data_IF_780804282718
#
_entry.id   IF_780804282718
#
_cell.length_a   1.000
_cell.length_b   1.000
_cell.length_c   1.000
_cell.angle_alpha   90.00
_cell.angle_beta   90.00
_cell.angle_gamma   90.00
#
_symmetry.space_group_name_H-M   'P 1'
#
loop_
_entity.id
_entity.type
_entity.pdbx_description
1 polymer ?
#
# COMPACT_ATOMS: atom_id res chain seq x y z
N UNK A 1 -64.91 0.02 13.56
CA UNK A 1 -63.80 0.46 13.03
C UNK A 1 -62.46 1.26 14.17
N UNK A 2 -61.50 0.58 14.18
CA UNK A 2 -60.41 1.45 15.63
C UNK A 2 -60.36 2.43 15.40
N UNK A 3 -60.70 3.92 16.36
CA UNK A 3 -60.16 4.86 16.70
C UNK A 3 -58.59 5.50 15.48
N UNK A 4 -57.89 4.14 15.94
CA UNK A 4 -56.40 4.78 15.15
C UNK A 4 -56.75 4.95 13.65
N UNK A 5 -57.34 4.17 13.03
CA UNK A 5 -57.68 4.74 11.47
C UNK A 5 -58.50 5.30 11.37
N UNK A 6 -58.95 6.33 11.90
CA UNK A 6 -60.05 7.24 11.63
C UNK A 6 -58.89 8.74 11.82
N UNK A 7 -57.51 8.65 13.04
CA UNK A 7 -57.05 10.14 13.44
C UNK A 7 -56.01 9.66 12.21
N UNK A 8 -55.60 8.12 11.44
CA UNK A 8 -54.05 7.80 10.43
C UNK A 8 -55.08 8.99 9.44
N UNK A 9 -56.69 8.44 9.02
CA UNK A 9 -57.34 8.94 7.95
C UNK A 9 -57.53 10.93 7.51
N UNK A 10 -57.66 11.06 9.23
CA UNK A 10 -57.96 12.48 9.09
C UNK A 10 -56.39 13.37 9.24
N UNK A 11 -55.61 12.94 9.57
CA UNK A 11 -54.03 12.87 9.39
C UNK A 11 -53.59 13.32 7.71
N UNK A 12 -53.43 12.32 7.63
CA UNK A 12 -53.54 12.04 5.61
C UNK A 12 -54.54 13.29 4.86
N UNK A 13 -55.86 13.31 5.47
CA UNK A 13 -56.53 14.81 4.69
C UNK A 13 -56.17 16.06 5.15
N UNK A 14 -55.53 16.34 6.13
CA UNK A 14 -54.65 17.32 6.83
C UNK A 14 -53.61 17.76 6.25
N UNK A 15 -52.97 16.62 5.67
CA UNK A 15 -51.01 17.13 4.87
C UNK A 15 -51.95 17.24 3.54
N UNK A 16 -52.67 16.62 3.08
CA UNK A 16 -52.98 16.59 1.35
C UNK A 16 -53.93 18.12 1.22
N UNK A 17 -54.44 18.40 2.36
CA UNK A 17 -55.10 20.02 2.19
C UNK A 17 -54.44 21.28 2.40
N UNK A 18 -52.96 20.71 2.83
CA UNK A 18 -52.11 21.77 2.99
C UNK A 18 -50.65 21.37 2.43
N UNK A 19 -50.56 20.90 0.79
CA UNK A 19 -49.65 20.19 0.15
C UNK A 19 -48.29 21.35 0.08
N UNK A 20 -48.50 22.25 0.11
CA UNK A 20 -47.04 23.55 0.39
C UNK A 20 -46.08 23.42 1.41
N UNK A 21 -47.38 23.12 2.81
CA UNK A 21 -46.59 23.43 4.08
C UNK A 21 -46.21 21.63 4.06
N UNK A 22 -47.25 21.35 3.84
CA UNK A 22 -46.38 20.06 4.01
C UNK A 22 -45.24 19.27 3.33
N UNK A 23 -45.07 19.68 1.97
CA UNK A 23 -43.89 19.47 0.98
C UNK A 23 -42.93 20.41 1.73
N UNK A 24 -42.93 21.40 2.12
CA UNK A 24 -41.79 22.75 2.79
C UNK A 24 -40.75 21.60 4.14
N UNK A 25 -41.95 21.18 4.68
CA UNK A 25 -41.68 20.78 5.75
C UNK A 25 -41.12 19.18 5.63
N UNK A 26 -41.67 18.35 5.01
CA UNK A 26 -40.87 17.16 4.88
C UNK A 26 -39.36 17.48 4.04
N UNK A 27 -39.86 18.66 2.86
CA UNK A 27 -38.48 18.65 2.05
C UNK A 27 -36.84 19.39 3.71
N UNK A 28 -37.54 19.87 4.30
CA UNK A 28 -36.58 20.24 5.38
C UNK A 28 -35.96 19.14 6.22
N UNK A 29 -36.65 18.32 6.51
CA UNK A 29 -36.44 17.08 7.17
C UNK A 29 -35.63 16.35 6.55
N UNK A 30 -35.96 16.06 5.30
CA UNK A 30 -35.12 15.15 4.25
C UNK A 30 -33.78 16.03 4.41
N UNK A 31 -33.83 17.24 3.66
CA UNK A 31 -32.62 17.64 3.68
C UNK A 31 -31.48 17.64 4.98
N UNK A 32 -32.31 18.05 6.18
CA UNK A 32 -31.44 17.63 7.23
C UNK A 32 -30.74 16.91 7.62
N UNK A 33 -31.31 15.57 7.25
CA UNK A 33 -31.17 13.93 7.70
C UNK A 33 -30.19 13.63 6.65
N UNK A 34 -30.33 14.26 5.16
CA UNK A 34 -29.40 13.61 4.36
C UNK A 34 -28.00 14.66 5.03
N UNK A 35 -28.01 15.44 5.13
CA UNK A 35 -26.61 16.77 5.52
C UNK A 35 -26.13 15.56 6.62
N UNK A 36 -26.54 15.39 7.73
CA UNK A 36 -26.13 14.37 8.54
C UNK A 36 -24.99 13.33 8.41
N UNK A 37 -26.07 12.27 7.38
CA UNK A 37 -25.46 10.95 6.80
C UNK A 37 -24.45 11.45 5.63
N UNK A 38 -24.54 12.47 4.57
CA UNK A 38 -23.67 12.65 4.11
C UNK A 38 -22.14 13.13 4.97
N UNK A 39 -22.27 14.17 6.02
CA UNK A 39 -20.99 14.35 6.62
C UNK A 39 -20.64 13.16 7.43
N UNK A 40 -21.18 12.34 8.23
CA UNK A 40 -20.66 10.69 8.94
C UNK A 40 -20.04 10.10 7.35
N UNK A 41 -20.50 9.86 6.61
CA UNK A 41 -20.37 9.23 5.46
C UNK A 41 -18.91 9.51 5.00
N UNK A 42 -18.90 10.76 4.33
CA UNK A 42 -17.61 11.69 4.61
C UNK A 42 -16.60 11.74 5.39
N UNK A 43 -16.64 11.46 6.65
CA UNK A 43 -15.62 11.37 7.81
C UNK A 43 -15.46 10.49 8.11
N UNK A 44 -16.28 9.12 8.10
CA UNK A 44 -15.47 7.82 8.08
C UNK A 44 -14.64 7.39 6.88
N UNK A 45 -15.19 8.51 5.48
CA UNK A 45 -14.59 7.84 4.38
C UNK A 45 -12.94 8.44 4.48
N UNK A 46 -13.02 9.28 4.59
CA UNK A 46 -11.59 10.23 5.05
C UNK A 46 -10.76 9.34 6.35
N UNK A 47 -11.40 8.88 7.09
CA UNK A 47 -10.80 8.71 7.76
C UNK A 47 -9.75 6.91 7.79
N UNK A 48 -10.91 5.96 7.03
CA UNK A 48 -10.34 5.07 6.45
C UNK A 48 -9.55 5.11 5.23
N UNK A 49 -9.82 6.19 4.69
CA UNK A 49 -8.68 6.36 3.79
C UNK A 49 -7.15 6.70 4.43
N UNK A 50 -6.93 8.18 5.33
CA UNK A 50 -5.92 7.92 6.18
C UNK A 50 -5.27 7.15 6.59
N UNK A 51 -6.24 5.82 7.83
CA UNK A 51 -5.66 4.77 8.49
C UNK A 51 -4.93 3.92 7.63
N UNK A 52 -5.58 4.04 6.28
CA UNK A 52 -5.06 2.94 5.49
C UNK A 52 -3.50 3.83 4.82
N UNK A 53 -3.84 4.64 4.34
CA UNK A 53 -2.56 5.82 3.75
C UNK A 53 -1.12 5.80 5.44
N UNK A 54 -1.33 5.55 6.52
CA UNK A 54 -0.35 5.24 7.13
C UNK A 54 0.02 3.90 7.89
N UNK A 55 -1.22 3.08 7.52
CA UNK A 55 -0.78 1.81 7.76
C UNK A 55 0.39 1.48 6.30
N UNK A 56 0.35 1.85 4.96
CA UNK A 56 1.02 1.82 3.86
C UNK A 56 2.73 2.92 4.20
N UNK A 57 2.66 2.99 4.98
CA UNK A 57 4.17 3.91 5.10
C UNK A 57 4.60 3.28 6.16
N UNK A 58 3.94 2.09 7.17
CA UNK A 58 4.62 1.46 8.40
C UNK A 58 4.10 1.76 9.62
N UNK A 59 3.12 1.92 9.43
CA UNK A 59 2.77 2.25 11.00
C UNK A 59 2.89 0.92 11.94
N UNK A 60 3.58 1.39 12.99
CA UNK A 60 4.19 0.60 13.46
C UNK A 60 5.49 -0.27 13.09
N UNK A 61 6.07 0.19 12.43
CA UNK A 61 7.79 -0.16 11.51
C UNK A 61 8.79 1.45 12.66
N UNK A 62 9.66 0.48 13.07
CA UNK A 62 10.46 1.23 13.44
C UNK A 62 12.18 0.85 12.80
N UNK A 63 12.78 1.61 12.38
CA UNK A 63 14.28 1.95 11.44
C UNK A 63 14.82 2.18 12.42
N UNK A 64 15.95 1.29 12.49
CA UNK A 64 17.06 1.75 12.89
C UNK A 64 18.20 1.51 11.94
N UNK A 65 19.08 3.11 12.26
CA UNK A 65 20.44 3.54 11.58
C UNK A 65 21.76 3.71 12.54
N UNK A 66 22.36 3.31 12.19
CA UNK A 66 23.98 3.48 12.84
C UNK A 66 24.08 5.23 12.34
N UNK A 67 24.61 5.61 13.21
CA UNK A 67 25.34 7.02 13.60
C UNK A 67 27.02 6.81 13.62
N UNK A 68 27.27 5.65 13.84
CA UNK A 68 29.25 5.83 13.55
C UNK A 68 29.19 5.13 12.47
N UNK A 69 30.25 5.45 12.22
CA UNK A 69 31.06 5.27 10.35
C UNK A 69 31.73 3.62 10.97
N UNK A 70 31.91 3.29 12.23
CA UNK A 70 32.97 2.50 12.16
C UNK A 70 31.86 1.05 12.76
N UNK A 71 30.85 1.31 12.97
CA UNK A 71 29.67 -0.08 12.97
C UNK A 71 28.91 0.21 12.25
N UNK A 72 28.61 -1.28 11.43
CA UNK A 72 27.70 -1.99 10.99
C UNK A 72 26.90 -2.40 11.74
N UNK A 73 25.63 -2.83 11.70
CA UNK A 73 24.58 -3.47 12.23
C UNK A 73 24.50 -4.81 11.53
N UNK A 74 24.96 -5.99 11.96
CA UNK A 74 25.11 -7.09 12.10
C UNK A 74 23.65 -7.99 12.09
N UNK A 75 24.02 -9.36 11.42
CA UNK A 75 22.73 -10.02 11.36
C UNK A 75 22.83 -10.61 12.68
N UNK A 76 23.52 -10.66 13.92
CA UNK A 76 24.08 -11.39 15.02
C UNK A 76 22.89 -9.97 16.16
N UNK A 77 22.89 -8.83 15.82
CA UNK A 77 22.23 -7.84 16.51
C UNK A 77 20.96 -7.92 16.26
N UNK A 78 20.37 -8.23 14.81
CA UNK A 78 18.91 -8.01 14.88
C UNK A 78 17.95 -9.01 15.15
N UNK A 79 19.14 -10.38 15.70
CA UNK A 79 18.74 -11.84 16.01
C UNK A 79 18.63 -11.32 17.54
N UNK A 80 19.66 -10.38 18.54
CA UNK A 80 19.69 -10.09 19.49
C UNK A 80 17.99 -9.33 19.71
N UNK A 81 17.86 -8.38 18.81
CA UNK A 81 16.45 -7.40 18.97
C UNK A 81 15.43 -8.14 19.21
N UNK A 82 14.95 -9.37 17.88
CA UNK A 82 13.49 -10.48 17.88
C UNK A 82 13.74 -10.89 19.28
N UNK A 83 14.77 -11.43 20.01
CA UNK A 83 14.65 -12.47 20.62
C UNK A 83 14.57 -11.46 22.24
N UNK A 84 15.11 -10.33 22.34
CA UNK A 84 15.35 -9.91 23.23
C UNK A 84 14.05 -8.30 23.78
N UNK A 85 13.59 -8.18 23.10
CA UNK A 85 12.62 -6.90 22.70
C UNK A 85 11.22 -7.67 22.03
N UNK A 86 10.10 -7.36 23.17
CA UNK A 86 9.02 -7.92 23.32
C UNK A 86 7.78 -7.02 22.15
N UNK A 87 7.19 -7.86 21.52
CA UNK A 87 6.61 -7.67 20.30
C UNK A 87 7.06 -6.86 18.79
N UNK A 88 8.52 -7.59 18.49
CA UNK A 88 8.48 -7.45 17.45
C UNK A 88 8.65 -8.81 16.74
N UNK A 89 8.02 -8.42 15.42
CA UNK A 89 6.86 -9.80 14.79
C UNK A 89 7.84 -10.05 13.56
N UNK A 90 8.55 -9.40 12.77
CA UNK A 90 9.49 -9.35 12.15
C UNK A 90 10.86 -8.14 11.85
N UNK A 91 11.79 -8.02 11.41
CA UNK A 91 13.15 -7.24 10.97
C UNK A 91 12.98 -7.75 9.44
N UNK A 92 13.33 -6.38 8.87
CA UNK A 92 13.75 -6.75 7.52
C UNK A 92 14.97 -5.68 7.21
N UNK A 93 16.13 -6.40 7.02
CA UNK A 93 17.71 -5.66 6.66
C UNK A 93 17.47 -5.12 5.61
N UNK A 94 17.72 -3.81 5.40
CA UNK A 94 17.22 -2.88 3.75
C UNK A 94 18.94 -2.51 3.65
N UNK A 95 19.01 -2.61 2.11
CA UNK A 95 20.33 -1.99 1.60
C UNK A 95 19.37 -0.95 0.54
N UNK A 96 20.46 0.36 0.02
CA UNK A 96 20.02 1.02 -1.48
C UNK A 96 21.20 1.00 -1.71
N UNK A 97 21.48 0.66 -3.55
CA UNK A 97 22.42 1.03 -3.87
C UNK A 97 22.24 1.93 -5.12
N UNK A 98 22.54 2.77 -5.86
CA UNK A 98 22.49 3.18 -6.92
C UNK A 98 22.74 2.74 -8.30
N UNK A 99 22.89 2.76 -9.29
CA UNK A 99 23.21 1.60 -10.82
C UNK A 99 22.58 2.61 -11.77
N UNK A 100 23.38 2.34 -12.77
CA UNK A 100 22.89 2.60 -14.15
C UNK A 100 22.45 1.93 -15.11
N UNK A 101 21.59 1.69 -16.10
CA UNK A 101 21.24 0.48 -16.86
C UNK A 101 20.98 0.98 -18.17
N UNK A 102 21.11 0.55 -19.17
CA UNK A 102 20.79 0.40 -20.41
C UNK A 102 20.03 -0.59 -20.97
N UNK A 103 19.40 -0.05 -21.83
CA UNK A 103 17.74 -0.59 -21.97
C UNK A 103 18.04 -0.41 -23.57
N UNK A 104 16.83 -0.89 -24.32
CA UNK A 104 16.95 -0.79 -25.93
C UNK A 104 15.68 1.07 -25.90
N UNK A 105 15.43 1.37 -24.99
CA UNK A 105 14.41 2.86 -24.76
C UNK A 105 15.58 3.59 -24.54
N UNK A 106 16.47 3.55 -24.45
CA UNK A 106 17.72 4.24 -23.63
C UNK A 106 18.39 3.89 -22.28
N UNK A 107 19.20 5.01 -21.86
CA UNK A 107 20.23 4.86 -20.66
C UNK A 107 19.12 5.51 -18.89
N UNK A 108 19.42 4.90 -18.19
CA UNK A 108 18.53 4.97 -17.28
C UNK A 108 19.25 4.61 -15.63
N UNK A 109 18.82 5.76 -14.87
CA UNK A 109 19.37 5.83 -13.32
C UNK A 109 18.71 4.72 -12.62
N UNK A 110 18.64 4.05 -11.34
CA UNK A 110 17.80 2.86 -11.22
C UNK A 110 18.46 3.46 -9.42
N UNK A 111 17.27 3.13 -8.65
CA UNK A 111 17.88 2.65 -7.14
C UNK A 111 17.49 1.25 -6.94
N UNK A 112 18.62 0.54 -6.55
CA UNK A 112 18.43 -1.18 -6.00
C UNK A 112 17.82 -0.72 -4.72
N UNK A 113 16.84 -1.61 -4.33
CA UNK A 113 16.71 -2.17 -3.11
C UNK A 113 16.81 -3.39 -2.36
N UNK A 114 17.54 -3.76 -1.56
CA UNK A 114 17.60 -5.01 -1.19
C UNK A 114 17.33 -5.31 0.10
N UNK A 115 16.33 -6.37 0.24
CA UNK A 115 16.22 -6.80 1.42
C UNK A 115 16.34 -8.30 1.76
N UNK A 116 16.30 -9.12 2.56
CA UNK A 116 16.00 -10.60 3.57
C UNK A 116 14.39 -11.21 2.94
N UNK A 117 14.14 -12.55 2.98
CA UNK A 117 12.94 -12.65 2.90
C UNK A 117 11.85 -12.34 3.32
N UNK A 118 12.20 -11.40 4.65
CA UNK A 118 11.03 -10.90 5.17
C UNK A 118 10.35 -9.76 4.44
N UNK A 119 10.93 -9.32 3.47
CA UNK A 119 10.52 -7.66 2.70
C UNK A 119 9.11 -8.04 2.52
N UNK A 120 8.17 -9.17 2.05
CA UNK A 120 6.89 -9.53 1.83
C UNK A 120 6.17 -9.35 3.26
N UNK A 121 6.71 -9.35 4.53
CA UNK A 121 5.89 -8.95 5.40
C UNK A 121 5.36 -7.52 5.65
N UNK A 122 6.44 -6.75 5.24
CA UNK A 122 6.11 -5.00 4.97
C UNK A 122 5.68 -4.86 4.23
N UNK A 123 4.06 -4.14 4.55
CA UNK A 123 3.11 -3.72 3.89
C UNK A 123 3.28 -3.23 2.38
N UNK A 124 4.35 -2.12 2.79
CA UNK A 124 4.88 -1.27 1.54
C UNK A 124 6.03 -2.26 0.58
N UNK A 125 5.78 -3.71 0.86
CA UNK A 125 6.57 -4.05 -0.36
C UNK A 125 5.14 -5.40 -0.56
N UNK A 126 4.57 -5.48 -0.08
CA UNK A 126 3.32 -6.73 -0.12
C UNK A 126 2.42 -6.74 -1.42
N UNK A 127 2.62 -5.47 -2.17
CA UNK A 127 2.00 -5.50 -2.92
C UNK A 127 2.30 -6.07 -4.23
N UNK A 128 2.58 -7.86 -4.38
CA UNK A 128 2.26 -8.65 -5.48
C UNK A 128 1.82 -8.45 -6.48
N UNK A 129 2.11 -8.04 -8.22
CA UNK A 129 0.38 -8.17 -8.94
C UNK A 129 0.74 -9.64 -9.95
N UNK A 130 1.49 -9.30 -10.02
CA UNK A 130 2.61 -11.09 -10.61
C UNK A 130 3.62 -11.21 -10.07
N UNK A 131 3.93 -13.15 -10.53
CA UNK A 131 4.81 -13.77 -10.01
C UNK A 131 5.12 -14.49 -9.21
N UNK A 132 6.14 -14.36 -8.13
CA UNK A 132 6.67 -14.86 -6.99
C UNK A 132 7.49 -13.80 -6.21
N UNK A 133 6.71 -13.86 -4.78
CA UNK A 133 8.47 -13.41 -3.93
C UNK A 133 9.69 -14.39 -3.80
N UNK A 134 10.84 -13.95 -3.26
CA UNK A 134 12.09 -14.55 -2.75
C UNK A 134 11.79 -15.05 -1.79
N UNK A 135 12.31 -16.45 -1.74
CA UNK A 135 12.05 -16.97 -0.44
C UNK A 135 13.78 -17.29 -0.05
N UNK A 136 13.55 -18.08 1.35
CA UNK A 136 14.82 -18.45 2.20
C UNK A 136 16.01 -19.03 1.34
N UNK A 137 15.79 -19.90 0.18
CA UNK A 137 16.73 -20.69 -0.76
C UNK A 137 17.40 -19.81 -1.96
N UNK A 138 16.10 -18.73 -2.08
CA UNK A 138 16.75 -17.61 -3.19
C UNK A 138 17.29 -16.68 -2.09
N UNK A 139 17.74 -16.24 -1.00
CA UNK A 139 18.43 -15.92 -0.51
C UNK A 139 19.78 -16.04 0.37
N UNK A 140 19.55 -17.58 0.90
CA UNK A 140 20.73 -18.23 1.04
C UNK A 140 21.82 -18.78 0.00
N UNK A 141 21.24 -19.23 -1.14
CA UNK A 141 22.09 -18.72 -2.24
C UNK A 141 22.49 -17.68 -3.15
N UNK A 142 22.07 -16.89 -2.42
CA UNK A 142 22.46 -15.46 -2.76
C UNK A 142 22.54 -15.46 -4.35
N UNK A 143 21.04 -15.80 -4.88
CA UNK A 143 20.65 -15.00 -6.25
C UNK A 143 20.32 -13.64 -6.68
N UNK A 144 20.87 -13.56 -7.75
CA UNK A 144 20.32 -12.26 -8.49
C UNK A 144 18.76 -12.26 -8.91
N UNK A 145 18.25 -12.03 -7.81
CA UNK A 145 16.34 -12.26 -8.22
C UNK A 145 16.28 -10.69 -7.66
N UNK A 146 14.89 -10.06 -8.88
CA UNK A 146 13.97 -8.98 -8.79
C UNK A 146 13.28 -8.55 -8.78
N UNK A 147 12.20 -7.51 -8.18
CA UNK A 147 10.97 -7.41 -8.69
C UNK A 147 10.67 -5.84 -9.31
N UNK A 148 10.17 -5.54 -10.05
CA UNK A 148 10.26 -4.47 -11.21
C UNK A 148 8.65 -3.96 -10.65
N UNK A 149 8.52 -2.51 -10.41
CA UNK A 149 6.67 -2.03 -10.51
C UNK A 149 6.27 -2.28 -11.94
N UNK A 150 5.08 -2.31 -12.28
CA UNK A 150 4.43 -2.44 -13.35
C UNK A 150 4.74 -1.06 -13.89
N UNK A 151 4.64 0.03 -13.18
CA UNK A 151 5.19 0.96 -14.17
C UNK A 151 6.58 1.01 -14.32
N UNK A 152 7.41 0.44 -13.75
CA UNK A 152 9.14 0.65 -14.36
C UNK A 152 9.33 -0.34 -15.34
N UNK A 153 8.23 -1.78 -15.42
CA UNK A 153 8.30 -2.96 -16.50
C UNK A 153 7.83 -1.89 -17.59
N UNK A 154 7.01 -1.08 -17.38
CA UNK A 154 6.36 -0.39 -18.91
C UNK A 154 7.36 0.72 -19.51
N UNK A 155 8.15 1.54 -18.62
CA UNK A 155 9.20 2.16 -18.61
C UNK A 155 10.08 1.98 -19.42
N UNK A 156 10.94 0.76 -19.03
CA UNK A 156 12.23 -0.07 -19.23
C UNK A 156 11.77 -0.93 -20.77
N UNK A 157 10.80 -2.04 -20.76
CA UNK A 157 10.58 -2.69 -21.26
C UNK A 157 9.23 -2.31 -22.38
N UNK A 158 8.85 -1.21 -22.26
CA UNK A 158 7.34 -1.20 -23.01
C UNK A 158 6.20 -2.22 -22.61
N UNK A 159 6.40 -3.13 -21.56
CA UNK A 159 5.34 -4.31 -21.18
C UNK A 159 5.27 -4.48 -19.94
N UNK A 160 4.39 -5.30 -19.72
CA UNK A 160 4.24 -5.88 -18.01
C UNK A 160 4.98 -7.05 -17.88
N UNK A 161 4.75 -7.76 -19.42
CA UNK A 161 5.37 -9.11 -19.45
C UNK A 161 6.83 -9.13 -19.40
N UNK A 162 7.47 -9.46 -18.73
CA UNK A 162 8.85 -9.24 -18.12
C UNK A 162 9.60 -10.46 -17.06
N UNK A 163 8.90 -11.24 -17.00
CA UNK A 163 9.09 -11.94 -15.60
C UNK A 163 9.98 -13.04 -16.52
N UNK A 164 11.00 -13.47 -15.45
CA UNK A 164 12.01 -14.49 -16.30
C UNK A 164 12.83 -13.52 -17.29
N UNK A 165 12.92 -12.25 -17.34
CA UNK A 165 13.56 -11.49 -18.46
C UNK A 165 15.03 -10.78 -17.60
N UNK A 166 16.00 -11.32 -18.17
CA UNK A 166 17.89 -10.40 -17.44
C UNK A 166 17.36 -8.81 -17.32
N UNK A 167 17.79 -8.53 -16.19
CA UNK A 167 18.06 -6.88 -15.94
C UNK A 167 19.44 -6.78 -15.51
N UNK A 168 20.31 -6.63 -16.69
CA UNK A 168 21.74 -5.51 -16.41
C UNK A 168 21.52 -4.00 -15.44
N UNK A 169 22.07 -4.65 -14.72
CA UNK A 169 22.46 -3.06 -13.93
C UNK A 169 24.01 -2.89 -13.39
N UNK A 170 24.36 -1.67 -13.93
CA UNK A 170 25.95 -1.28 -13.29
C UNK A 170 25.62 -0.82 -12.35
N UNK A 171 26.64 -1.40 -11.19
CA UNK A 171 26.80 -0.55 -10.27
C UNK A 171 27.96 -0.64 -9.42
N UNK A 172 29.06 0.51 -8.86
CA UNK A 172 30.32 0.48 -8.52
C UNK A 172 31.29 -0.21 -9.50
N UNK A 173 30.87 -0.07 -10.87
CA UNK A 173 31.85 -0.73 -11.90
C UNK A 173 31.26 -1.78 -12.23
N UNK A 174 30.88 -2.84 -11.96
CA UNK A 174 30.82 -3.87 -11.94
C UNK A 174 29.13 -4.08 -12.73
N UNK A 175 28.68 -5.04 -13.74
CA UNK A 175 27.40 -5.75 -14.08
C UNK A 175 27.38 -6.57 -13.44
N UNK A 176 25.73 -6.47 -12.92
CA UNK A 176 24.93 -7.50 -12.18
C UNK A 176 23.60 -7.71 -12.77
N UNK A 177 23.58 -9.13 -13.18
CA UNK A 177 22.23 -9.08 -14.11
C UNK A 177 21.05 -9.96 -12.91
N UNK A 178 20.28 -9.39 -12.61
CA UNK A 178 18.69 -10.45 -12.12
C UNK A 178 18.31 -10.70 -13.19
N UNK A 179 17.29 -11.42 -12.42
CA UNK A 179 16.13 -12.19 -13.34
C UNK A 179 15.07 -11.50 -12.38
N UNK A 180 14.13 -11.21 -13.28
CA UNK A 180 12.70 -10.70 -12.76
C UNK A 180 12.05 -11.52 -12.65
N UNK A 181 11.61 -12.02 -11.09
CA UNK A 181 10.75 -13.01 -10.45
C UNK A 181 9.45 -12.41 -10.19
N UNK A 182 8.86 -11.20 -10.03
CA UNK A 182 8.11 -10.10 -9.68
C UNK A 182 7.54 -9.44 -10.36
N UNK A 183 6.13 -8.48 -10.26
CA UNK A 183 5.55 -7.18 -10.05
C UNK A 183 4.90 -7.11 -9.41
N UNK A 184 5.00 -5.86 -8.73
CA UNK A 184 4.44 -5.41 -7.77
C UNK A 184 3.92 -3.51 -8.14
N UNK A 185 2.54 -3.51 -7.61
CA UNK A 185 1.92 -1.98 -8.15
C UNK A 185 2.09 -0.90 -7.09
N UNK A 186 3.55 -0.82 -6.90
CA UNK A 186 3.67 0.39 -6.33
C UNK A 186 4.57 0.97 -7.71
N UNK A 187 3.58 2.19 -7.87
CA UNK A 187 4.34 3.58 -8.07
C UNK A 187 5.68 3.70 -7.56
N UNK A 188 6.37 4.00 -8.91
CA UNK A 188 7.81 4.57 -8.23
C UNK A 188 8.26 5.96 -8.18
#
# INVERSE_FOLDING_TARGET
MSQIGEYIKMALFNILSNKVRSFLTMLGIIIGISSVILIMSLGNGAKNTITKQLDSIGSGQVSIFTTDMNYDITIDDIKYIEENVDGVKASLITMSVAGDMTTSKGDFKVALYGGDENIHLFESYSLLSEGKFFDSNDYEAGKLVCYLSEADAIRLYGTTDVIGMPLEVTTSGKILEYTIIGLTKLDS
#
